data_IF_314163317461
#
_entry.id   IF_314163317461
#
_cell.length_a   1.000
_cell.length_b   1.000
_cell.length_c   1.000
_cell.angle_alpha   90.00
_cell.angle_beta   90.00
_cell.angle_gamma   90.00
#
_symmetry.space_group_name_H-M   'P 1'
#
loop_
_entity.id
_entity.type
_entity.pdbx_description
1 polymer ?
#
# COMPACT_ATOMS: atom_id res chain seq x y z
N UNK A 1 -2.51 -1.20 -16.44
CA UNK A 1 -2.49 -0.23 -15.38
C UNK A 1 -0.73 0.49 -15.73
N UNK A 2 -0.93 1.76 -14.98
CA UNK A 2 0.39 2.56 -15.09
C UNK A 2 1.02 2.45 -13.97
N UNK A 3 2.12 2.75 -13.55
CA UNK A 3 2.69 3.33 -12.37
C UNK A 3 2.62 4.60 -12.60
N UNK A 4 3.24 5.56 -11.50
CA UNK A 4 3.51 6.77 -11.31
C UNK A 4 5.03 7.29 -11.75
N UNK A 5 4.73 8.32 -12.24
CA UNK A 5 6.07 8.88 -12.72
C UNK A 5 7.22 9.08 -11.60
N UNK A 6 8.45 10.08 -12.20
CA UNK A 6 9.21 10.24 -11.21
C UNK A 6 8.49 12.11 -10.48
N UNK A 7 8.29 12.51 -11.49
CA UNK A 7 7.25 13.92 -11.05
C UNK A 7 5.99 13.69 -10.20
N UNK A 8 5.05 12.91 -10.43
CA UNK A 8 4.24 12.60 -9.17
C UNK A 8 4.53 12.04 -8.37
N UNK A 9 5.44 10.75 -8.09
CA UNK A 9 6.06 11.12 -6.82
C UNK A 9 6.57 11.72 -6.23
N UNK A 10 7.33 12.65 -6.77
CA UNK A 10 7.63 14.64 -5.80
C UNK A 10 6.40 14.89 -5.77
N UNK A 11 5.30 15.29 -6.23
CA UNK A 11 4.33 15.04 -5.92
C UNK A 11 3.53 14.84 -5.03
N UNK A 12 3.26 14.05 -4.46
CA UNK A 12 2.76 12.62 -3.50
C UNK A 12 3.42 13.27 -2.56
N UNK A 13 4.62 13.08 -2.61
CA UNK A 13 5.52 13.10 -1.49
C UNK A 13 5.59 14.50 -0.82
N UNK A 14 5.29 15.81 -1.67
CA UNK A 14 5.08 16.91 -1.19
C UNK A 14 3.81 17.63 -0.33
N UNK A 15 2.42 16.82 -1.08
CA UNK A 15 0.97 16.40 -0.70
C UNK A 15 1.27 15.56 0.37
N UNK A 16 2.13 15.28 1.37
CA UNK A 16 2.18 14.33 2.48
C UNK A 16 2.39 12.95 2.09
N UNK A 17 2.14 11.92 1.06
CA UNK A 17 1.87 10.77 1.20
C UNK A 17 2.79 10.25 1.07
N UNK A 18 3.13 9.12 2.15
CA UNK A 18 3.77 8.65 2.57
C UNK A 18 3.85 6.95 2.05
N UNK A 19 3.14 6.55 1.39
CA UNK A 19 2.77 5.52 0.25
C UNK A 19 1.88 5.61 -0.53
N UNK A 20 1.51 4.75 -1.84
CA UNK A 20 0.80 5.38 -3.01
C UNK A 20 0.08 3.70 -3.30
N UNK A 21 -0.84 3.79 -3.91
CA UNK A 21 -1.39 2.58 -3.99
C UNK A 21 -2.67 2.75 -5.11
N UNK A 22 -3.41 1.79 -6.00
CA UNK A 22 -4.66 1.87 -6.63
C UNK A 22 -6.01 1.47 -6.03
N UNK A 23 -6.15 0.86 -5.09
CA UNK A 23 -7.62 0.32 -3.97
C UNK A 23 -7.32 1.22 -2.87
N UNK A 24 -7.89 0.26 -1.64
CA UNK A 24 -8.74 1.09 -0.58
C UNK A 24 -9.26 2.05 -0.18
N UNK A 25 -9.02 3.44 -1.06
CA UNK A 25 -9.89 4.50 -0.35
C UNK A 25 -10.93 4.43 -0.92
N UNK A 26 -12.03 3.79 -2.03
CA UNK A 26 -13.17 3.88 -2.05
C UNK A 26 -14.22 2.85 -1.14
N UNK A 27 -12.98 1.79 -0.34
CA UNK A 27 -13.95 0.76 0.57
C UNK A 27 -13.78 1.67 1.99
N UNK A 28 -12.92 1.91 2.22
CA UNK A 28 -12.79 3.19 3.46
C UNK A 28 -13.67 4.26 3.41
N UNK A 29 -13.79 4.82 2.83
CA UNK A 29 -15.45 5.86 2.55
C UNK A 29 -16.65 5.04 2.64
N UNK A 30 -16.58 4.40 2.34
CA UNK A 30 -18.24 3.34 1.83
C UNK A 30 -17.91 2.59 3.49
N UNK A 31 -16.49 2.18 4.19
CA UNK A 31 -17.22 1.52 5.48
C UNK A 31 -17.48 2.89 6.61
N UNK A 32 -16.87 4.38 6.20
CA UNK A 32 -17.12 5.07 7.43
C UNK A 32 -18.35 5.68 7.01
N UNK A 33 -18.54 5.59 5.97
CA UNK A 33 -20.62 6.16 5.28
C UNK A 33 -21.55 5.24 6.20
N UNK A 34 -20.88 3.97 6.39
CA UNK A 34 -21.69 2.63 7.08
C UNK A 34 -21.18 2.45 8.98
N UNK A 35 -20.54 4.20 9.41
CA UNK A 35 -20.01 3.78 10.77
C UNK A 35 -19.37 2.52 11.19
N UNK A 36 -18.89 2.00 10.17
CA UNK A 36 -17.85 0.89 10.51
C UNK A 36 -16.31 1.21 11.05
N UNK A 37 -15.80 0.33 12.07
CA UNK A 37 -14.37 0.54 12.49
C UNK A 37 -13.63 0.12 11.19
N UNK A 38 -12.39 0.69 10.74
CA UNK A 38 -11.27 -0.04 10.01
C UNK A 38 -10.00 0.22 10.44
N UNK A 39 -9.09 -1.04 10.13
CA UNK A 39 -8.04 -0.39 10.07
C UNK A 39 -7.34 -1.34 8.75
N UNK A 40 -6.98 -0.56 8.35
CA UNK A 40 -5.78 -0.65 6.88
C UNK A 40 -4.08 -1.19 7.03
N UNK A 41 -4.11 -1.81 6.20
CA UNK A 41 -1.94 -2.47 6.57
C UNK A 41 -1.69 -2.47 4.98
N UNK A 42 -1.05 -1.43 4.80
CA UNK A 42 -0.08 -2.05 3.29
C UNK A 42 0.99 -2.25 3.66
N UNK A 43 1.50 -2.83 2.52
CA UNK A 43 2.96 -3.78 2.29
C UNK A 43 3.38 -3.28 1.14
N UNK A 44 4.37 -2.46 1.46
CA UNK A 44 5.58 -1.98 0.71
C UNK A 44 6.17 -2.91 -0.21
N UNK A 45 5.64 -2.80 -1.36
CA UNK A 45 6.29 -3.94 -2.48
C UNK A 45 7.50 -3.93 -3.34
N UNK A 46 7.97 -1.98 -3.25
CA UNK A 46 8.88 -1.36 -4.42
C UNK A 46 8.98 -0.15 -3.45
N UNK A 47 10.13 0.56 -3.94
CA UNK A 47 10.94 1.51 -3.22
C UNK A 47 10.97 2.71 -4.23
N UNK A 48 10.05 3.47 -3.61
CA UNK A 48 9.11 5.07 -4.65
C UNK A 48 10.14 6.58 -4.77
N UNK A 49 11.75 6.04 -5.09
CA UNK A 49 12.43 7.07 -4.89
C UNK A 49 12.58 7.64 -6.31
N UNK A 50 11.78 9.03 -6.19
CA UNK A 50 11.84 9.74 -7.59
C UNK A 50 13.34 10.37 -7.96
N UNK A 51 14.33 10.09 -6.94
CA UNK A 51 15.64 10.50 -7.50
C UNK A 51 16.32 9.47 -7.83
N UNK A 52 16.05 8.08 -7.88
CA UNK A 52 16.78 7.05 -7.83
C UNK A 52 15.70 6.08 -8.39
N UNK A 53 15.05 6.64 -8.78
CA UNK A 53 13.61 5.48 -9.45
C UNK A 53 14.06 4.48 -10.85
N UNK A 54 13.79 3.24 -10.54
CA UNK A 54 14.57 2.30 -11.47
C UNK A 54 13.31 1.76 -12.03
N UNK A 55 13.33 1.22 -13.72
CA UNK A 55 12.34 0.84 -13.82
C UNK A 55 11.47 -0.70 -13.11
N UNK A 56 10.09 -0.97 -12.62
CA UNK A 56 9.87 -2.11 -11.91
C UNK A 56 8.93 -2.71 -13.00
N UNK A 57 8.92 -3.95 -12.46
CA UNK A 57 8.73 -5.04 -13.23
C UNK A 57 7.61 -5.76 -12.11
N UNK A 58 6.15 -5.85 -12.69
CA UNK A 58 5.08 -6.13 -12.06
C UNK A 58 5.25 -7.50 -11.14
N UNK A 59 6.48 -8.45 -11.95
CA UNK A 59 6.70 -9.71 -11.12
C UNK A 59 7.21 -9.73 -9.94
N UNK A 60 8.30 -8.92 -9.74
CA UNK A 60 9.20 -8.45 -8.56
C UNK A 60 7.94 -8.08 -7.32
N UNK A 61 7.32 -7.00 -8.00
CA UNK A 61 5.91 -6.67 -6.93
C UNK A 61 5.52 -7.67 -6.58
N UNK A 62 4.89 -8.37 -7.35
CA UNK A 62 4.49 -9.45 -6.96
C UNK A 62 5.11 -10.64 -6.06
N UNK A 63 6.39 -10.74 -6.66
CA UNK A 63 7.12 -11.74 -5.45
C UNK A 63 7.57 -11.21 -4.44
N UNK A 64 7.81 -9.88 -3.76
CA UNK A 64 7.80 -8.95 -2.66
C UNK A 64 6.73 -9.13 -1.56
N UNK A 65 5.16 -9.12 -2.73
CA UNK A 65 4.05 -9.33 -1.81
C UNK A 65 3.57 -10.41 -1.03
N UNK A 66 4.54 -11.43 -2.30
CA UNK A 66 4.06 -13.00 -1.57
C UNK A 66 5.25 -13.17 -0.63
N UNK A 67 6.24 -13.04 -0.24
CA UNK A 67 7.51 -12.78 0.54
C UNK A 67 6.51 -12.49 1.85
N UNK A 68 5.74 -11.37 1.88
CA UNK A 68 5.56 -10.19 2.91
C UNK A 68 3.68 -11.06 3.59
N UNK A 69 3.26 -11.81 2.57
CA UNK A 69 1.81 -12.61 2.56
C UNK A 69 1.99 -13.47 4.18
N UNK A 70 2.78 -14.32 4.70
CA UNK A 70 2.71 -14.85 5.85
C UNK A 70 2.63 -14.19 6.98
N UNK A 71 4.05 -13.17 7.32
CA UNK A 71 4.12 -12.10 7.94
C UNK A 71 2.65 -11.26 7.96
N UNK A 72 2.30 -10.93 7.23
CA UNK A 72 0.50 -10.25 7.48
C UNK A 72 -0.49 -11.20 7.75
N UNK A 73 -0.55 -12.70 7.29
CA UNK A 73 -1.30 -13.07 7.77
C UNK A 73 -1.58 -13.44 9.40
N UNK A 74 0.08 -13.78 9.95
CA UNK A 74 0.41 -13.75 11.20
C UNK A 74 -0.31 -12.67 12.23
N UNK A 75 0.50 -11.16 11.37
CA UNK A 75 -0.20 -10.24 12.36
C UNK A 75 -1.80 -9.87 12.30
N UNK A 76 -2.73 -9.63 11.27
CA UNK A 76 -3.95 -10.25 11.40
C UNK A 76 -4.51 -11.43 12.38
N UNK A 77 -4.25 -12.35 12.47
CA UNK A 77 -4.34 -13.29 13.20
C UNK A 77 -4.44 -13.19 14.27
N UNK A 78 -3.24 -12.37 15.22
CA UNK A 78 -2.74 -11.93 16.33
C UNK A 78 -3.51 -10.52 16.93
N UNK A 79 -3.51 -10.12 15.98
CA UNK A 79 -4.58 -8.56 16.42
C UNK A 79 -6.08 -8.91 16.46
N UNK A 80 -6.68 -9.99 15.63
CA UNK A 80 -8.01 -10.48 15.80
C UNK A 80 -8.32 -11.31 17.04
N UNK A 81 -7.11 -11.60 17.54
CA UNK A 81 -7.55 -12.67 19.24
C UNK A 81 -7.58 -11.07 20.47
N UNK A 82 -6.98 -9.90 20.00
CA UNK A 82 -6.87 -8.71 21.22
C UNK A 82 -8.10 -7.96 20.70
N UNK A 83 -8.56 -8.15 19.93
CA UNK A 83 -10.18 -7.07 19.28
C UNK A 83 -11.46 -7.89 20.05
#
# INVERSE_FOLDING_TARGET
PQLETRAEYRYLKIIGADAVGMSTVPEAIVANHLCLPCAAISVLTDECDPDNLLPVKIQDIISTANFAEPNLVRLFRELLKNL
#
